data_IF_711141185414
#
_entry.id   IF_711141185414
#
_cell.length_a   1.000
_cell.length_b   1.000
_cell.length_c   1.000
_cell.angle_alpha   90.00
_cell.angle_beta   90.00
_cell.angle_gamma   90.00
#
_symmetry.space_group_name_H-M   'P 1'
#
loop_
_entity.id
_entity.type
_entity.pdbx_description
1 polymer ?
#
# COMPACT_ATOMS: atom_id res chain seq x y z
N UNK A 1 -8.38 -7.92 -17.41
CA UNK A 1 -7.65 -7.61 -16.65
C UNK A 1 -7.49 -6.48 -16.75
N UNK A 2 -7.52 -4.99 -15.63
CA UNK A 2 -7.43 -4.07 -15.57
C UNK A 2 -5.90 -3.74 -16.43
N UNK A 3 -5.27 -2.89 -16.68
CA UNK A 3 -4.17 -2.25 -16.93
C UNK A 3 -3.37 -1.95 -16.25
N UNK A 4 -1.90 -2.78 -15.68
CA UNK A 4 -1.39 -2.17 -14.43
C UNK A 4 -1.15 -0.89 -14.48
N UNK A 5 -0.59 -0.23 -15.45
CA UNK A 5 -0.44 1.09 -15.24
C UNK A 5 -1.97 1.95 -15.10
N UNK A 6 -3.03 1.84 -15.28
CA UNK A 6 -4.24 2.29 -14.36
C UNK A 6 -4.24 1.78 -13.23
N UNK A 7 -3.84 0.44 -12.46
CA UNK A 7 -3.89 0.20 -11.02
C UNK A 7 -2.77 0.92 -10.41
N UNK A 8 -1.59 1.26 -11.05
CA UNK A 8 -0.81 1.87 -10.60
C UNK A 8 -1.06 3.56 -9.85
N UNK A 9 -1.54 4.02 -11.06
CA UNK A 9 -1.76 4.83 -11.26
C UNK A 9 -2.79 5.35 -10.03
N UNK A 10 -3.70 4.50 -9.61
CA UNK A 10 -4.70 4.64 -8.93
C UNK A 10 -4.08 4.26 -7.16
N UNK A 11 -3.33 3.30 -7.18
CA UNK A 11 -1.99 3.33 -5.90
C UNK A 11 -1.87 4.36 -5.56
N UNK A 12 -1.06 5.24 -6.76
CA UNK A 12 -0.29 6.27 -6.46
C UNK A 12 -1.20 7.53 -5.64
N UNK A 13 -2.06 7.68 -6.37
CA UNK A 13 -2.99 8.65 -5.98
C UNK A 13 -3.61 8.48 -4.45
N UNK A 14 -4.09 7.30 -3.92
CA UNK A 14 -4.35 6.30 -2.39
C UNK A 14 -2.96 6.97 -1.94
N UNK A 15 -2.01 6.83 -2.63
CA UNK A 15 -0.13 6.60 -1.01
C UNK A 15 -0.01 8.45 -1.39
N UNK A 16 -0.64 9.42 -2.31
CA UNK A 16 -0.22 10.71 -1.82
C UNK A 16 -1.52 11.18 -0.97
N UNK A 17 -2.65 11.18 -1.22
CA UNK A 17 -3.78 11.41 -0.65
C UNK A 17 -3.59 10.92 1.11
N UNK A 18 -2.69 9.79 1.36
CA UNK A 18 -2.40 9.13 2.92
C UNK A 18 -1.47 9.81 2.81
N UNK A 19 -0.10 10.43 2.18
CA UNK A 19 0.95 11.25 2.87
C UNK A 19 0.13 12.66 3.18
N UNK A 20 -0.36 13.40 2.46
CA UNK A 20 -0.92 14.53 2.28
C UNK A 20 -1.96 14.77 4.17
N UNK A 21 -2.22 13.52 4.15
CA UNK A 21 -2.99 13.85 5.45
C UNK A 21 -2.14 13.36 6.67
N UNK A 22 -1.36 12.16 6.56
CA UNK A 22 -0.20 11.85 7.42
C UNK A 22 1.23 12.78 7.55
N UNK A 23 1.32 13.85 6.89
CA UNK A 23 2.24 14.71 6.65
C UNK A 23 2.74 15.36 8.26
N UNK A 24 1.64 15.02 9.15
CA UNK A 24 1.81 15.84 10.94
C UNK A 24 2.22 14.53 11.84
N UNK A 25 2.03 13.29 11.00
CA UNK A 25 2.00 12.02 12.00
C UNK A 25 2.99 11.00 11.51
N UNK A 26 4.23 11.36 11.26
CA UNK A 26 5.07 10.74 10.11
C UNK A 26 5.83 9.56 12.00
N UNK A 27 4.87 8.21 11.95
CA UNK A 27 5.33 7.18 12.68
C UNK A 27 6.87 6.71 12.88
N UNK A 28 7.71 7.10 11.86
CA UNK A 28 9.03 6.94 11.90
C UNK A 28 9.56 8.51 11.50
N UNK A 29 10.62 8.84 12.06
CA UNK A 29 11.72 9.76 12.17
C UNK A 29 12.42 9.93 11.13
N UNK A 30 12.68 9.23 9.88
CA UNK A 30 12.67 9.66 8.70
C UNK A 30 13.15 10.78 8.41
N UNK A 31 14.06 11.90 7.91
CA UNK A 31 13.92 13.04 7.45
C UNK A 31 13.98 12.32 5.95
N UNK A 32 12.49 12.70 5.10
CA UNK A 32 12.66 12.69 3.67
C UNK A 32 13.52 13.66 2.87
N UNK A 33 14.33 13.59 3.02
CA UNK A 33 15.45 14.42 1.96
C UNK A 33 15.57 14.68 0.60
N UNK A 34 14.25 13.64 0.26
CA UNK A 34 14.23 13.83 -1.31
C UNK A 34 12.36 13.69 -1.34
N UNK A 35 11.77 14.29 -2.01
CA UNK A 35 10.27 14.61 -2.68
C UNK A 35 9.70 13.39 -2.66
N UNK A 36 11.16 11.35 -2.62
CA UNK A 36 10.72 10.55 -3.30
C UNK A 36 9.83 9.56 -2.27
N UNK A 37 8.84 9.11 -2.57
CA UNK A 37 8.06 7.87 -2.05
C UNK A 37 8.90 7.20 -1.28
N UNK A 38 9.47 6.36 -0.43
CA UNK A 38 9.88 5.66 0.19
C UNK A 38 9.16 3.99 0.37
N UNK A 39 9.95 3.55 0.54
CA UNK A 39 9.96 2.00 0.86
C UNK A 39 8.93 1.74 2.53
N UNK A 40 9.18 2.79 3.33
CA UNK A 40 8.72 3.23 4.48
C UNK A 40 6.98 3.94 4.59
N UNK A 41 6.99 4.41 3.13
CA UNK A 41 5.72 5.39 3.14
C UNK A 41 4.63 4.05 3.12
N UNK A 42 4.88 3.18 2.16
CA UNK A 42 4.29 2.04 1.37
C UNK A 42 3.93 1.32 2.38
N UNK A 43 4.72 1.00 3.72
CA UNK A 43 4.67 0.45 4.22
C UNK A 43 3.60 0.26 5.60
N UNK A 44 3.95 1.74 5.47
CA UNK A 44 2.55 1.97 6.63
C UNK A 44 1.64 2.40 6.41
N UNK A 45 1.62 2.86 4.82
CA UNK A 45 -0.14 2.56 4.33
C UNK A 45 -0.66 1.03 4.67
N UNK A 46 0.17 0.18 4.08
CA UNK A 46 -0.19 -1.06 4.28
C UNK A 46 -0.65 -2.10 5.77
N UNK A 47 -0.06 -1.40 6.51
CA UNK A 47 -0.21 -1.45 8.02
C UNK A 47 -1.91 -0.85 8.35
N UNK A 48 -1.98 0.40 7.91
CA UNK A 48 -2.99 0.99 9.03
C UNK A 48 -3.76 0.56 7.35
N UNK A 49 -4.09 0.07 6.36
CA UNK A 49 -5.23 -0.93 5.74
C UNK A 49 -5.34 -2.26 6.37
N UNK A 50 -4.28 -2.49 6.74
CA UNK A 50 -4.49 -3.92 7.55
C UNK A 50 -5.42 -3.86 8.95
N UNK A 51 -4.80 -2.51 9.79
CA UNK A 51 -5.86 -2.46 11.12
C UNK A 51 -6.90 -2.04 10.58
N UNK A 52 -7.14 -1.48 9.39
CA UNK A 52 -8.80 -0.86 8.97
C UNK A 52 -9.52 -2.26 8.64
N UNK A 53 -8.55 -3.30 7.93
CA UNK A 53 -9.43 -4.25 8.06
C UNK A 53 -9.50 -5.30 8.69
N UNK A 54 -9.02 -5.25 9.82
CA UNK A 54 -9.31 -5.45 11.43
C UNK A 54 -10.33 -5.42 12.02
N UNK A 55 -10.47 -3.77 11.97
CA UNK A 55 -11.83 -3.06 12.86
C UNK A 55 -12.69 -3.11 11.92
N UNK A 56 -13.27 -3.93 10.66
CA UNK A 56 -14.43 -4.07 9.81
C UNK A 56 -14.56 -5.89 9.79
N UNK A 57 -13.46 -6.31 10.47
CA UNK A 57 -13.93 -8.06 11.04
C UNK A 57 -13.15 -8.94 9.93
N UNK A 58 -12.20 -8.15 9.51
CA UNK A 58 -11.46 -9.16 8.82
C UNK A 58 -10.34 -9.48 9.11
N UNK A 59 -9.84 -10.77 8.97
CA UNK A 59 -8.27 -11.58 9.41
C UNK A 59 -7.35 -10.47 9.12
N UNK A 60 -6.68 -9.94 9.28
CA UNK A 60 -5.64 -9.29 8.33
C UNK A 60 -4.48 -10.11 7.63
N UNK A 61 -4.15 -11.53 8.41
CA UNK A 61 -3.36 -12.55 8.04
C UNK A 61 -3.99 -12.65 6.71
N UNK A 62 -5.51 -13.48 6.82
CA UNK A 62 -6.08 -13.82 5.40
C UNK A 62 -6.25 -12.67 4.09
N UNK A 63 -6.27 -11.65 4.61
CA UNK A 63 -5.66 -10.46 3.51
C UNK A 63 -4.47 -10.60 3.01
N UNK A 64 -3.11 -10.58 3.60
CA UNK A 64 -2.04 -10.73 2.91
C UNK A 64 -2.22 -11.67 2.43
N UNK A 65 -2.20 -12.86 2.34
CA UNK A 65 -1.81 -13.93 1.60
C UNK A 65 -2.78 -14.19 0.72
N UNK A 66 -4.21 -13.79 0.85
CA UNK A 66 -4.82 -13.49 -1.00
C UNK A 66 -4.48 -12.29 -1.80
N UNK A 67 -3.55 -11.27 -0.96
CA UNK A 67 -2.86 -10.23 -1.99
C UNK A 67 -1.55 -11.01 -2.33
N UNK A 68 -0.75 -11.67 -1.98
CA UNK A 68 0.14 -12.94 -2.77
C UNK A 68 -0.20 -13.51 -3.44
N UNK A 69 -1.34 -14.18 -3.13
CA UNK A 69 -1.76 -14.80 -4.46
C UNK A 69 -1.92 -14.07 -5.55
N UNK A 70 -2.77 -13.16 -5.54
CA UNK A 70 -3.05 -12.09 -6.93
C UNK A 70 -1.59 -11.60 -7.09
N UNK A 71 -0.78 -11.32 -6.25
CA UNK A 71 0.57 -10.89 -6.52
C UNK A 71 1.40 -11.50 -7.95
N UNK A 72 0.92 -13.24 -7.07
CA UNK A 72 2.19 -14.31 -8.34
C UNK A 72 1.08 -14.30 -9.35
N UNK A 73 0.11 -14.48 -9.48
CA UNK A 73 -0.93 -14.89 -10.81
C UNK A 73 -0.42 -13.40 -11.90
N UNK A 74 -0.31 -12.27 -11.24
CA UNK A 74 0.05 -11.21 -12.24
C UNK A 74 2.00 -11.17 -12.38
N UNK A 75 2.51 -12.10 -11.35
CA UNK A 75 4.01 -12.57 -12.54
C UNK A 75 3.94 -13.26 -12.74
N UNK A 76 3.19 -14.22 -12.94
CA UNK A 76 2.96 -15.36 -13.80
C UNK A 76 2.44 -15.30 -15.52
N UNK A 77 1.38 -14.06 -15.15
CA UNK A 77 1.12 -13.88 -16.10
C UNK A 77 2.32 -12.66 -17.22
N UNK A 78 3.22 -12.59 -17.19
CA UNK A 78 4.45 -12.34 -17.38
C UNK A 78 5.64 -13.01 -18.04
N UNK A 79 5.35 -14.78 -17.68
CA UNK A 79 6.34 -15.35 -18.04
C UNK A 79 5.84 -16.05 -19.59
#
# INVERSE_FOLDING_TARGET
MPDKAKRADLAQKALDAYLHEHSGIRRWCYPSTSDDIGESDIIDLVTDLLLLAEVKGHDPCAVVRKAEVHLQAEADLRG
#
